data_IF_943999538601
#
_entry.id   IF_943999538601
#
_cell.length_a   1.000
_cell.length_b   1.000
_cell.length_c   1.000
_cell.angle_alpha   90.00
_cell.angle_beta   90.00
_cell.angle_gamma   90.00
#
_symmetry.space_group_name_H-M   'P 1'
#
loop_
_entity.id
_entity.type
_entity.pdbx_description
1 polymer ?
#
# COMPACT_ATOMS: atom_id res chain seq x y z
N UNK A 1 -7.49 1.31 -12.00
CA UNK A 1 -6.91 0.98 -10.33
C UNK A 1 -7.73 0.51 -9.32
N UNK A 2 -7.61 -1.14 -8.77
CA UNK A 2 -8.47 -1.31 -7.71
C UNK A 2 -7.76 -0.69 -6.23
N UNK A 3 -7.97 0.46 -5.82
CA UNK A 3 -7.41 1.09 -4.93
C UNK A 3 -7.36 0.39 -3.09
N UNK A 4 -6.28 0.49 -2.51
CA UNK A 4 -6.52 -0.34 -0.92
C UNK A 4 -5.72 0.38 -0.21
N UNK A 5 -6.03 0.49 0.86
CA UNK A 5 -5.15 1.51 1.91
C UNK A 5 -3.67 0.47 2.27
N UNK A 6 -2.55 1.24 2.00
CA UNK A 6 -1.62 0.79 2.54
C UNK A 6 -1.06 0.21 4.24
N UNK A 7 -1.34 -1.17 4.03
CA UNK A 7 -1.59 -1.86 5.43
C UNK A 7 -0.12 -1.32 6.33
N UNK A 8 1.07 -0.96 5.97
CA UNK A 8 2.11 -0.59 6.51
C UNK A 8 1.76 0.77 6.97
N UNK A 9 1.00 1.44 6.72
CA UNK A 9 0.41 2.82 7.30
C UNK A 9 -0.41 2.74 7.90
N UNK A 10 0.20 2.72 9.88
CA UNK A 10 -1.10 2.84 10.64
C UNK A 10 -2.36 4.16 10.65
N UNK A 11 -3.54 4.22 10.40
CA UNK A 11 -4.27 4.87 10.65
C UNK A 11 -4.47 5.83 12.42
N UNK A 12 -4.56 7.77 12.49
CA UNK A 12 -4.99 7.84 13.60
C UNK A 12 -6.19 9.31 13.30
N UNK A 13 -6.75 9.18 14.20
CA UNK A 13 -7.19 10.29 14.32
C UNK A 13 -6.49 11.70 15.37
N UNK A 14 -6.19 12.72 14.41
CA UNK A 14 -5.34 13.72 14.96
C UNK A 14 -6.73 14.71 15.27
N UNK A 15 -7.94 14.72 15.18
CA UNK A 15 -8.79 16.12 15.78
C UNK A 15 -10.18 15.54 14.72
N UNK A 16 -10.88 15.97 14.80
CA UNK A 16 -12.42 16.06 14.22
C UNK A 16 -12.42 15.57 12.94
N UNK A 17 -11.38 16.39 12.36
CA UNK A 17 -11.75 16.80 11.20
C UNK A 17 -10.62 16.34 10.08
N UNK A 18 -9.39 15.59 10.94
CA UNK A 18 -8.03 15.55 10.24
C UNK A 18 -7.64 14.12 10.78
N UNK A 19 -7.71 12.64 9.68
CA UNK A 19 -6.95 11.54 9.83
C UNK A 19 -5.45 11.51 9.47
N UNK A 20 -4.68 10.74 9.87
CA UNK A 20 -3.33 10.85 9.45
C UNK A 20 -2.51 9.30 9.42
N UNK A 21 -1.88 9.76 8.47
CA UNK A 21 -1.52 7.81 8.01
C UNK A 21 0.34 7.97 8.39
N UNK A 22 0.37 6.72 8.46
CA UNK A 22 1.70 6.69 9.44
C UNK A 22 2.01 7.58 10.36
N UNK A 23 3.09 7.20 11.06
CA UNK A 23 3.37 7.88 12.58
C UNK A 23 4.97 8.61 12.43
N UNK A 24 5.71 8.39 11.29
CA UNK A 24 7.02 8.93 11.22
C UNK A 24 7.09 9.83 10.06
N UNK A 25 8.66 10.88 10.02
CA UNK A 25 8.68 11.46 8.91
C UNK A 25 9.07 10.86 7.41
N UNK A 26 8.48 11.19 6.76
CA UNK A 26 8.95 10.58 5.17
C UNK A 26 8.05 9.26 4.94
N UNK A 27 6.89 9.07 5.27
CA UNK A 27 6.12 8.41 4.91
C UNK A 27 4.55 8.47 5.30
N UNK A 28 3.46 8.52 4.57
CA UNK A 28 2.20 8.94 4.73
C UNK A 28 2.02 10.70 4.74
N UNK A 29 0.96 11.15 5.62
CA UNK A 29 0.66 12.28 5.80
C UNK A 29 -0.78 12.31 6.42
N UNK A 30 -1.31 13.93 6.35
CA UNK A 30 -2.19 13.80 6.90
C UNK A 30 -3.80 14.44 5.56
N UNK A 31 -4.97 13.52 6.05
CA UNK A 31 -5.84 13.61 5.01
C UNK A 31 -7.14 14.30 6.28
N UNK A 32 -7.64 15.99 4.92
CA UNK A 32 -9.00 16.25 5.84
C UNK A 32 -9.95 15.26 5.40
N UNK A 33 -10.48 14.46 6.52
CA UNK A 33 -11.79 13.51 6.59
C UNK A 33 -12.39 13.37 7.61
N UNK A 34 -13.82 13.46 7.65
CA UNK A 34 -14.93 13.57 8.72
C UNK A 34 -15.19 12.42 9.31
N UNK A 35 -15.37 11.74 10.55
CA UNK A 35 -15.40 10.65 11.03
C UNK A 35 -16.87 9.70 10.58
N UNK A 36 -17.64 10.46 9.66
CA UNK A 36 -18.85 9.55 9.06
C UNK A 36 -18.03 9.36 7.27
N UNK A 37 -16.72 9.98 6.99
CA UNK A 37 -15.75 9.49 5.86
C UNK A 37 -15.34 8.02 6.07
N UNK A 38 -15.38 7.87 7.68
CA UNK A 38 -14.13 7.16 7.47
C UNK A 38 -14.60 5.61 6.74
N UNK A 39 -15.98 5.68 7.05
CA UNK A 39 -16.91 3.98 6.12
C UNK A 39 -16.27 4.22 4.81
N UNK A 40 -16.01 5.20 4.46
CA UNK A 40 -15.62 5.09 2.84
C UNK A 40 -14.48 4.70 2.66
N UNK A 41 -13.32 5.07 3.58
CA UNK A 41 -11.91 4.48 3.57
C UNK A 41 -11.88 3.03 4.05
N UNK A 42 -12.86 2.19 4.43
CA UNK A 42 -13.00 0.62 4.31
C UNK A 42 -13.66 0.02 3.21
N UNK A 43 -13.95 0.88 2.12
CA UNK A 43 -14.51 0.56 0.44
C UNK A 43 -13.12 0.28 0.17
N UNK A 44 -11.92 1.38 0.86
CA UNK A 44 -10.32 0.70 0.16
C UNK A 44 -9.97 -0.13 -0.38
N UNK A 45 -10.53 -1.42 -0.17
CA UNK A 45 -9.73 -2.37 -0.50
C UNK A 45 -9.79 -3.30 -0.95
N UNK A 46 -8.87 -2.92 -2.16
CA UNK A 46 -8.87 -3.37 -3.35
C UNK A 46 -9.72 -4.17 -4.22
N UNK A 47 -11.14 -4.52 -3.34
CA UNK A 47 -12.09 -5.25 -4.20
C UNK A 47 -13.05 -4.58 -5.60
N UNK A 48 -12.85 -3.10 -5.01
CA UNK A 48 -13.97 -2.22 -6.00
C UNK A 48 -12.81 -1.33 -6.96
N UNK A 49 -13.47 -1.08 -8.25
CA UNK A 49 -12.35 -0.36 -9.30
C UNK A 49 -13.07 0.93 -9.17
N UNK A 50 -11.98 2.10 -9.16
CA UNK A 50 -12.28 3.28 -8.97
C UNK A 50 -13.18 4.26 -9.56
N UNK A 51 -13.68 3.63 -10.74
CA UNK A 51 -14.85 4.11 -11.26
C UNK A 51 -16.18 4.06 -10.50
N UNK A 52 -16.06 2.77 -9.74
CA UNK A 52 -17.26 2.23 -9.09
C UNK A 52 -17.97 3.05 -7.38
N UNK A 53 -16.27 3.76 -6.71
CA UNK A 53 -16.62 4.07 -5.61
C UNK A 53 -17.25 5.47 -5.40
N UNK A 54 -18.08 6.31 -6.66
CA UNK A 54 -18.75 7.06 -6.41
C UNK A 54 -20.39 6.82 -5.93
N UNK A 55 -20.57 5.71 -7.01
CA UNK A 55 -22.13 5.22 -6.44
C UNK A 55 -22.12 4.44 -5.33
N UNK A 56 -20.81 3.53 -4.78
CA UNK A 56 -20.98 2.77 -3.06
C UNK A 56 -20.91 3.69 -2.50
N UNK A 57 -20.03 5.32 -2.43
CA UNK A 57 -19.93 6.52 -1.40
C UNK A 57 -21.57 7.29 -1.24
N UNK A 58 -22.35 7.30 -2.30
CA UNK A 58 -23.47 7.95 -2.18
C UNK A 58 -24.29 7.44 -1.17
N UNK A 59 -24.41 5.90 -0.68
CA UNK A 59 -25.07 5.06 -0.08
C UNK A 59 -24.50 5.96 1.57
N UNK A 60 -23.69 6.31 1.33
CA UNK A 60 -22.30 6.89 2.78
C UNK A 60 -22.95 8.26 2.70
N UNK A 61 -23.97 9.03 1.55
CA UNK A 61 -24.12 9.78 1.87
C UNK A 61 -23.20 11.29 1.99
N UNK A 62 -21.98 10.65 1.06
CA UNK A 62 -20.70 11.58 0.22
C UNK A 62 -21.24 11.74 -1.40
N UNK A 63 -20.67 13.33 -1.37
CA UNK A 63 -20.38 13.49 -3.00
C UNK A 63 -19.64 12.95 -3.78
N UNK A 64 -19.74 13.16 -5.36
CA UNK A 64 -19.00 12.40 -5.85
C UNK A 64 -17.81 13.31 -6.07
N UNK A 65 -17.87 14.86 -6.30
CA UNK A 65 -16.61 15.78 -6.10
C UNK A 65 -15.58 15.18 -4.42
N UNK A 66 -16.32 15.08 -3.49
CA UNK A 66 -15.71 14.87 -2.34
C UNK A 66 -14.92 13.54 -2.49
N UNK A 67 -15.57 12.22 -2.87
CA UNK A 67 -14.80 11.25 -3.33
C UNK A 67 -13.89 11.62 -4.21
N UNK A 68 -13.81 12.26 -4.82
CA UNK A 68 -12.55 12.67 -6.03
C UNK A 68 -11.17 13.38 -5.02
N UNK A 69 -11.79 14.43 -4.57
CA UNK A 69 -10.56 15.08 -3.68
C UNK A 69 -10.25 14.01 -2.41
N UNK A 70 -10.91 12.86 -1.99
CA UNK A 70 -10.53 12.70 -0.65
C UNK A 70 -9.66 11.39 -1.24
N UNK A 71 -9.74 10.73 -2.80
CA UNK A 71 -8.98 9.95 -3.40
C UNK A 71 -7.34 10.65 -3.66
N UNK A 72 -7.69 11.89 -4.10
CA UNK A 72 -6.47 12.69 -4.52
C UNK A 72 -5.65 13.16 -3.16
N UNK A 73 -6.05 13.36 -2.32
CA UNK A 73 -5.35 13.62 -1.07
C UNK A 73 -4.87 12.09 -0.22
N UNK A 74 -5.59 11.42 -0.62
CA UNK A 74 -4.82 9.99 -0.16
C UNK A 74 -3.60 9.51 -1.11
N UNK A 75 -4.03 9.83 -2.26
CA UNK A 75 -2.41 9.85 -3.59
C UNK A 75 -2.16 10.91 -3.12
N UNK A 76 -1.68 11.48 -2.74
CA UNK A 76 -1.11 12.75 -2.47
C UNK A 76 0.20 11.95 -1.50
N UNK A 77 -0.81 11.83 -0.36
CA UNK A 77 -0.08 11.56 0.78
C UNK A 77 0.35 9.91 0.63
N UNK A 78 0.50 8.84 -0.48
CA UNK A 78 1.00 7.72 -0.86
C UNK A 78 0.60 7.11 0.32
N UNK A 79 -0.84 6.85 0.53
CA UNK A 79 -1.75 6.40 1.72
C UNK A 79 -2.49 5.11 0.95
N UNK A 80 -2.35 5.03 -0.82
CA UNK A 80 -3.60 4.01 -1.26
C UNK A 80 -2.61 2.98 -1.92
N UNK A 81 -2.38 1.93 -2.34
CA UNK A 81 -2.02 1.12 -3.82
C UNK A 81 -3.06 0.70 -4.24
N UNK A 82 -2.29 -0.29 -5.49
CA UNK A 82 -3.57 -0.88 -6.47
C UNK A 82 -3.13 -2.50 -6.33
N UNK A 83 -4.60 -3.05 -5.93
CA UNK A 83 -4.54 -4.30 -5.60
C UNK A 83 -4.58 -4.89 -7.12
N UNK A 84 -4.78 -4.38 -7.89
CA UNK A 84 -4.76 -5.09 -9.44
C UNK A 84 -3.15 -5.47 -9.54
N UNK A 85 -1.97 -4.34 -9.16
CA UNK A 85 -0.58 -4.50 -9.40
C UNK A 85 -0.33 -5.90 -8.60
N UNK A 86 -0.59 -6.24 -7.11
CA UNK A 86 -0.62 -7.25 -6.63
C UNK A 86 -1.10 -9.02 -7.25
N UNK A 87 -2.03 -9.17 -8.41
CA UNK A 87 -2.80 -10.38 -8.93
C UNK A 87 -1.12 -11.05 -9.29
N UNK A 88 0.05 -10.93 -9.17
CA UNK A 88 1.02 -11.78 -10.17
C UNK A 88 1.60 -12.48 -8.88
N UNK A 89 1.28 -11.50 -7.58
CA UNK A 89 1.96 -12.27 -6.35
C UNK A 89 1.41 -13.55 -6.05
N UNK A 90 -0.19 -13.34 -6.57
CA UNK A 90 -1.02 -14.66 -6.44
C UNK A 90 -0.44 -16.20 -6.40
N UNK A 91 0.16 -16.00 -8.15
CA UNK A 91 0.55 -17.23 -8.03
C UNK A 91 1.92 -17.45 -7.14
N UNK A 92 2.30 -16.88 -6.59
CA UNK A 92 3.24 -17.73 -5.44
C UNK A 92 2.47 -18.70 -4.26
N UNK A 93 2.81 -19.50 -3.93
CA UNK A 93 2.49 -20.30 -2.62
C UNK A 93 2.15 -18.89 -1.56
N UNK A 94 0.93 -19.92 -0.76
CA UNK A 94 0.28 -19.21 0.26
C UNK A 94 1.63 -18.65 1.38
N UNK A 95 2.24 -20.05 1.66
CA UNK A 95 3.63 -19.62 2.66
C UNK A 95 4.21 -18.61 2.09
N UNK A 96 5.11 -18.76 1.10
CA UNK A 96 5.49 -17.74 0.33
C UNK A 96 5.36 -15.87 0.11
N UNK A 97 4.02 -15.94 0.00
CA UNK A 97 3.47 -14.77 0.16
C UNK A 97 3.27 -14.36 1.63
N UNK A 98 3.11 -14.75 2.60
CA UNK A 98 3.28 -14.66 3.74
C UNK A 98 4.95 -14.15 4.42
N UNK A 99 5.56 -15.62 3.76
CA UNK A 99 7.21 -14.90 4.11
C UNK A 99 7.52 -13.64 3.70
N UNK A 100 6.57 -12.79 2.54
CA UNK A 100 7.18 -12.31 1.75
C UNK A 100 6.41 -10.47 2.06
N UNK A 101 5.26 -10.82 3.10
CA UNK A 101 4.61 -9.92 3.37
C UNK A 101 5.24 -8.83 3.94
N UNK A 102 6.08 -8.63 4.75
CA UNK A 102 7.05 -7.57 5.81
C UNK A 102 7.65 -6.89 5.04
N UNK A 103 8.34 -7.69 3.60
CA UNK A 103 9.21 -7.08 2.70
C UNK A 103 8.44 -6.47 1.58
N UNK A 104 6.85 -6.94 1.16
CA UNK A 104 6.03 -6.08 0.26
C UNK A 104 5.52 -4.65 1.50
N UNK A 105 4.83 -4.87 2.28
CA UNK A 105 4.81 -3.36 3.70
C UNK A 105 5.83 -2.83 3.39
N UNK A 106 7.00 -3.00 3.67
CA UNK A 106 8.39 -2.46 3.41
C UNK A 106 8.60 -1.68 2.07
N UNK A 107 8.44 -2.03 0.71
CA UNK A 107 8.91 -1.76 -0.15
C UNK A 107 7.30 -0.91 -0.50
N UNK A 108 6.08 -0.79 0.08
CA UNK A 108 5.13 0.18 -0.29
C UNK A 108 5.43 1.39 0.54
N UNK A 109 6.38 1.35 1.67
CA UNK A 109 6.85 2.93 1.59
C UNK A 109 8.53 3.25 0.87
N UNK A 110 9.22 2.32 0.59
CA UNK A 110 10.38 2.79 0.12
C UNK A 110 9.98 3.36 -1.62
N UNK A 111 8.83 2.47 -2.36
CA UNK A 111 8.36 2.87 -3.17
C UNK A 111 6.91 3.24 -3.66
N UNK A 112 6.20 4.26 -2.99
CA UNK A 112 5.30 4.25 -2.63
C UNK A 112 4.05 4.73 -3.85
N UNK A 113 4.67 4.91 -5.33
CA UNK A 113 3.62 4.50 -6.07
C UNK A 113 2.49 3.25 -6.26
N UNK A 114 1.66 3.25 -6.87
CA UNK A 114 0.54 2.76 -6.67
C UNK A 114 1.14 1.46 -7.69
N UNK A 115 1.43 0.12 -7.39
CA UNK A 115 1.92 -0.94 -7.68
C UNK A 115 3.34 -0.96 -7.59
N UNK A 116 4.02 -0.02 -7.26
CA UNK A 116 5.75 0.08 -7.34
C UNK A 116 6.09 -1.02 -6.37
N UNK A 117 5.57 -0.94 -4.90
CA UNK A 117 6.24 -2.41 -4.30
C UNK A 117 5.84 -3.78 -4.50
N UNK A 118 4.82 -4.29 -5.35
CA UNK A 118 4.43 -5.53 -5.93
C UNK A 118 5.82 -5.94 -7.26
N UNK A 119 6.00 -4.72 -8.19
CA UNK A 119 6.61 -4.50 -9.32
C UNK A 119 8.03 -4.55 -8.75
N UNK A 120 8.28 -3.95 -7.43
CA UNK A 120 9.69 -4.48 -7.24
C UNK A 120 10.37 -5.27 -6.51
N UNK A 121 8.94 -5.67 -5.97
CA UNK A 121 9.08 -7.32 -5.41
C UNK A 121 9.92 -8.32 -6.26
N UNK A 122 8.31 -8.03 -7.20
CA UNK A 122 9.07 -9.48 -8.89
C UNK A 122 9.91 -9.09 -9.50
N UNK A 123 10.64 -7.60 -9.37
CA UNK A 123 11.69 -8.09 -9.81
C UNK A 123 12.51 -8.09 -9.07
N UNK A 124 12.68 -7.94 -8.01
CA UNK A 124 13.71 -8.61 -6.97
C UNK A 124 13.85 -10.46 -7.28
N UNK A 125 12.69 -11.16 -7.29
CA UNK A 125 12.17 -12.40 -7.56
C UNK A 125 13.67 -12.99 -8.69
N UNK A 126 13.33 -12.17 -10.08
CA UNK A 126 13.81 -12.55 -11.14
C UNK A 126 15.08 -11.81 -10.92
N UNK A 127 15.71 -11.24 -10.28
CA UNK A 127 17.25 -10.47 -10.51
C UNK A 127 18.03 -11.76 -9.86
N UNK A 128 19.42 -11.94 -10.06
CA UNK A 128 20.52 -12.88 -10.10
C UNK A 128 21.88 -11.75 -9.57
N UNK A 129 22.40 -12.88 -7.99
CA UNK A 129 22.95 -12.10 -7.56
C UNK A 129 24.61 -13.18 -7.44
N UNK A 130 25.89 -12.62 -7.85
CA UNK A 130 26.84 -13.54 -7.48
C UNK A 130 27.24 -12.96 -6.59
N UNK A 131 27.70 -13.51 -5.05
CA UNK A 131 28.47 -12.92 -3.64
C UNK A 131 29.82 -13.62 -3.79
N UNK A 132 30.19 -12.46 -3.99
CA UNK A 132 32.36 -13.52 -4.19
C UNK A 132 32.95 -13.45 -2.96
N UNK A 133 32.74 -14.39 -2.41
CA UNK A 133 33.47 -14.66 -1.13
C UNK A 133 32.48 -15.00 -0.14
N UNK A 134 32.80 -16.65 0.92
CA UNK A 134 31.72 -16.71 1.40
C UNK A 134 31.91 -17.00 2.95
N UNK A 135 33.05 -16.04 3.27
CA UNK A 135 33.26 -15.78 4.51
C UNK A 135 32.06 -15.32 5.55
N UNK A 136 32.23 -15.22 7.06
CA UNK A 136 30.68 -14.13 7.64
C UNK A 136 30.28 -13.43 7.21
N UNK A 137 30.34 -12.37 6.36
CA UNK A 137 30.04 -11.42 5.78
C UNK A 137 28.89 -11.63 4.71
N UNK A 138 30.25 -12.41 3.46
CA UNK A 138 29.06 -12.55 2.25
C UNK A 138 28.24 -14.29 2.49
N UNK A 139 28.69 -14.70 3.58
CA UNK A 139 27.29 -15.94 3.92
C UNK A 139 26.17 -15.05 4.34
N UNK A 140 26.14 -14.25 5.36
CA UNK A 140 25.11 -13.95 5.61
C UNK A 140 24.22 -12.87 4.84
N UNK A 141 25.12 -12.43 4.01
CA UNK A 141 24.47 -11.62 2.55
C UNK A 141 23.67 -12.42 1.55
N UNK A 142 23.83 -13.59 1.64
CA UNK A 142 23.95 -14.30 0.07
C UNK A 142 22.61 -15.07 1.28
N UNK A 143 22.87 -15.56 2.73
CA UNK A 143 21.07 -15.82 3.13
C UNK A 143 20.13 -14.76 3.12
N UNK A 144 20.41 -13.46 3.24
CA UNK A 144 19.51 -12.74 3.42
C UNK A 144 18.45 -12.50 2.01
N UNK A 145 19.77 -12.90 0.74
CA UNK A 145 19.27 -12.65 -0.65
C UNK A 145 18.81 -14.06 -0.98
N UNK A 146 18.24 -15.18 -0.55
CA UNK A 146 17.21 -16.34 -0.82
C UNK A 146 16.09 -16.52 0.14
#
# INVERSE_FOLDING_TARGET
MRPCLKPALHRAWRDRETLQFGLGPGHGGVVTAAPDEARFLDLLDGTRELAALPGEAARLGIGPQRVGELIEELLACDAIDDSAAHRPLLALPPEERARLAPDLAALSLARPGPGAAPAALLARREARVEVRGAGRVGAAVASLLA
#
